data_IF_855550271899
#
_entry.id   IF_855550271899
#
_cell.length_a   1.000
_cell.length_b   1.000
_cell.length_c   1.000
_cell.angle_alpha   90.00
_cell.angle_beta   90.00
_cell.angle_gamma   90.00
#
_symmetry.space_group_name_H-M   'P 1'
#
loop_
_entity.id
_entity.type
_entity.pdbx_description
1 polymer ?
#
# COMPACT_ATOMS: atom_id res chain seq x y z
N UNK A 1 -11.71 -19.80 -9.87
CA UNK A 1 -11.55 -19.06 -8.68
C UNK A 1 -9.97 -20.01 -8.13
N UNK A 2 -8.91 -19.36 -8.19
CA UNK A 2 -7.65 -19.61 -7.87
C UNK A 2 -7.37 -18.83 -6.50
N UNK A 3 -7.21 -19.59 -5.54
CA UNK A 3 -6.95 -18.82 -4.11
C UNK A 3 -6.06 -18.14 -4.29
N UNK A 4 -6.14 -16.94 -4.24
CA UNK A 4 -5.13 -15.46 -4.04
C UNK A 4 -3.81 -15.78 -3.42
N UNK A 5 -2.32 -16.55 -3.76
CA UNK A 5 -1.76 -16.89 -2.55
C UNK A 5 -1.08 -16.04 -1.65
N UNK A 6 -1.08 -16.49 -0.11
CA UNK A 6 -0.95 -15.68 0.95
C UNK A 6 0.25 -15.79 1.30
N UNK A 7 1.16 -14.72 0.11
CA UNK A 7 2.72 -14.50 0.05
C UNK A 7 3.54 -14.30 1.71
N UNK A 8 2.45 -13.83 2.12
CA UNK A 8 3.02 -13.77 3.56
C UNK A 8 3.58 -15.15 4.34
N UNK A 9 2.23 -15.79 4.44
CA UNK A 9 2.45 -16.91 4.68
C UNK A 9 3.50 -18.39 4.18
N UNK A 10 3.54 -18.32 2.97
CA UNK A 10 4.59 -18.74 2.06
C UNK A 10 5.67 -18.29 2.22
N UNK A 11 6.02 -16.95 2.33
CA UNK A 11 7.32 -16.73 3.02
C UNK A 11 7.85 -17.05 4.30
N UNK A 12 7.08 -16.67 5.39
CA UNK A 12 6.91 -17.08 6.74
C UNK A 12 7.39 -18.43 6.98
N UNK A 13 6.98 -19.56 6.09
CA UNK A 13 6.72 -21.07 6.12
C UNK A 13 8.73 -21.56 4.95
N UNK A 14 8.96 -20.77 4.51
CA UNK A 14 10.42 -21.18 3.60
C UNK A 14 10.88 -19.69 3.69
N UNK A 15 11.29 -19.43 4.12
CA UNK A 15 12.29 -17.76 4.55
C UNK A 15 12.08 -17.12 5.68
N UNK A 16 12.12 -17.97 6.91
CA UNK A 16 11.54 -17.27 8.21
C UNK A 16 12.27 -16.39 8.49
N UNK A 17 14.01 -16.20 8.69
CA UNK A 17 15.12 -15.48 8.87
C UNK A 17 15.02 -14.03 8.29
N UNK A 18 14.67 -14.56 6.54
CA UNK A 18 14.54 -13.01 6.05
C UNK A 18 12.73 -12.51 6.67
N UNK A 19 11.91 -13.02 6.53
CA UNK A 19 10.65 -13.10 7.15
C UNK A 19 10.54 -11.95 8.15
N UNK A 20 11.27 -12.83 9.67
CA UNK A 20 11.57 -12.00 10.53
C UNK A 20 12.50 -10.60 10.15
N UNK A 21 13.60 -10.02 9.35
CA UNK A 21 14.17 -8.63 9.31
C UNK A 21 12.90 -8.11 8.56
N UNK A 22 12.53 -8.17 7.33
CA UNK A 22 11.36 -7.77 6.94
C UNK A 22 9.83 -7.07 7.89
N UNK A 23 9.87 -8.26 8.18
CA UNK A 23 8.59 -7.80 9.43
C UNK A 23 9.00 -6.72 10.21
N UNK A 24 10.38 -6.42 11.11
CA UNK A 24 11.05 -5.55 11.92
C UNK A 24 11.38 -4.31 11.09
N UNK A 25 11.79 -4.16 9.54
CA UNK A 25 11.92 -3.21 9.14
C UNK A 25 10.33 -2.44 8.51
N UNK A 26 9.32 -3.37 8.02
CA UNK A 26 8.25 -3.10 7.93
C UNK A 26 7.35 -2.05 9.00
N UNK A 27 7.69 -2.84 10.43
CA UNK A 27 7.04 -2.44 11.64
C UNK A 27 8.25 -0.75 11.69
N UNK A 28 9.07 -0.51 11.93
CA UNK A 28 9.84 0.63 12.07
C UNK A 28 9.61 2.03 11.12
N UNK A 29 9.42 1.19 10.08
CA UNK A 29 9.05 2.67 8.81
C UNK A 29 7.78 2.74 9.09
N UNK A 30 6.71 1.51 9.34
CA UNK A 30 4.96 2.44 9.08
C UNK A 30 4.54 2.67 10.51
N UNK A 31 5.69 2.69 11.68
CA UNK A 31 5.08 3.69 12.90
C UNK A 31 4.95 5.08 12.89
N UNK A 32 4.32 5.47 13.94
CA UNK A 32 4.87 7.20 14.15
C UNK A 32 6.18 7.79 14.21
N UNK A 33 6.10 8.93 13.79
CA UNK A 33 7.58 9.40 14.13
C UNK A 33 7.51 10.47 13.89
N UNK A 34 8.40 11.37 13.18
CA UNK A 34 8.13 12.68 12.66
C UNK A 34 6.89 12.77 11.65
N UNK A 35 7.01 12.26 10.44
CA UNK A 35 5.46 11.86 9.77
C UNK A 35 4.70 10.72 10.29
N UNK A 36 3.39 11.08 10.42
CA UNK A 36 2.30 9.52 11.09
C UNK A 36 2.57 8.89 10.21
N UNK A 37 1.81 7.56 10.70
CA UNK A 37 1.84 6.36 10.59
C UNK A 37 0.84 6.58 8.83
N UNK A 38 -0.26 7.14 9.31
CA UNK A 38 -1.23 7.99 7.92
C UNK A 38 -0.57 8.49 6.84
N UNK A 39 0.20 9.87 7.01
CA UNK A 39 1.06 9.86 6.23
C UNK A 39 2.09 9.12 5.24
N UNK A 40 2.39 8.21 6.14
CA UNK A 40 3.61 6.57 5.38
C UNK A 40 2.70 5.75 4.82
N UNK A 41 1.43 5.34 5.13
CA UNK A 41 0.37 4.65 4.92
C UNK A 41 0.42 5.03 3.10
N UNK A 42 -0.15 6.49 3.16
CA UNK A 42 -0.71 7.31 2.07
C UNK A 42 0.55 7.17 0.68
N UNK A 43 1.69 7.63 1.25
CA UNK A 43 2.76 7.45 0.78
C UNK A 43 3.29 5.93 -0.31
N UNK A 44 2.93 5.13 0.92
CA UNK A 44 3.14 3.69 0.20
C UNK A 44 1.97 3.52 -0.80
N UNK A 45 0.59 3.95 -0.82
CA UNK A 45 -0.04 4.06 -1.25
C UNK A 45 -0.08 4.63 -3.00
N UNK A 46 1.02 5.61 -2.69
CA UNK A 46 1.11 6.14 -3.94
C UNK A 46 2.21 5.86 -4.69
N UNK A 47 3.09 4.98 -4.19
CA UNK A 47 4.32 4.26 -4.67
C UNK A 47 3.75 3.12 -5.31
N UNK A 48 2.50 2.61 -4.99
CA UNK A 48 2.05 1.33 -5.58
C UNK A 48 1.05 1.93 -6.87
N UNK A 49 0.46 3.63 -6.83
CA UNK A 49 0.40 3.47 -7.51
C UNK A 49 1.13 4.20 -9.32
N UNK A 50 2.29 4.67 -8.88
CA UNK A 50 3.50 4.92 -9.51
C UNK A 50 4.06 3.77 -10.10
N UNK A 51 4.20 2.49 -9.27
CA UNK A 51 5.05 1.53 -9.73
C UNK A 51 3.84 0.60 -10.63
N UNK A 52 2.46 0.94 -10.98
CA UNK A 52 1.45 0.06 -11.67
C UNK A 52 1.02 -1.29 -10.99
N UNK A 53 1.45 -1.24 -9.39
CA UNK A 53 1.11 -2.33 -8.72
C UNK A 53 -1.00 -2.12 -7.97
N UNK A 54 -1.72 -2.71 -8.97
CA UNK A 54 -2.91 -2.67 -8.78
C UNK A 54 -3.38 -3.49 -7.63
N UNK A 55 -3.19 -4.26 -7.51
CA UNK A 55 -3.36 -5.36 -6.43
C UNK A 55 -2.77 -4.42 -5.04
N UNK A 56 -1.80 -4.25 -5.00
CA UNK A 56 -0.90 -3.18 -3.97
C UNK A 56 -2.28 -2.23 -3.30
N UNK A 57 -2.14 -1.29 -4.69
CA UNK A 57 -3.34 -0.33 -4.21
C UNK A 57 -4.34 -0.52 -3.90
N UNK A 58 -5.24 -1.54 -4.14
CA UNK A 58 -6.55 -2.18 -3.76
C UNK A 58 -6.15 -2.81 -1.91
N UNK A 59 -5.31 -3.32 -1.79
CA UNK A 59 -5.03 -3.91 -0.32
C UNK A 59 -4.59 -2.83 0.39
N UNK A 60 -3.71 -1.63 -0.06
CA UNK A 60 -3.34 -0.53 0.86
C UNK A 60 -4.55 0.02 1.10
N UNK A 61 -5.33 0.93 0.12
CA UNK A 61 -6.42 1.58 -0.06
C UNK A 61 -7.64 0.82 1.10
N UNK A 62 -7.64 -0.58 0.97
CA UNK A 62 -8.61 -1.28 2.40
C UNK A 62 -8.22 -1.09 3.60
N UNK A 63 -6.56 -1.12 3.68
CA UNK A 63 -6.10 -1.31 5.22
C UNK A 63 -6.25 -0.16 5.87
N UNK A 64 -6.10 1.34 4.75
CA UNK A 64 -6.05 2.73 5.14
C UNK A 64 -7.44 3.38 6.05
N UNK A 65 -8.59 2.57 5.31
CA UNK A 65 -9.78 2.81 5.68
C UNK A 65 -10.51 2.02 7.11
N UNK A 66 -9.49 1.17 7.21
CA UNK A 66 -9.72 0.39 8.78
C UNK A 66 -8.92 1.48 9.33
N UNK A 67 -8.11 1.43 9.11
CA UNK A 67 -6.95 2.39 10.17
C UNK A 67 -7.62 4.16 10.38
N UNK A 68 -8.98 4.38 9.72
CA UNK A 68 -9.58 5.43 9.77
C UNK A 68 -9.03 6.25 8.85
N UNK A 69 -8.69 6.44 7.80
CA UNK A 69 -7.60 7.06 7.06
C UNK A 69 -9.21 7.60 5.76
N UNK A 70 -9.21 8.81 5.47
CA UNK A 70 -10.53 9.41 4.83
C UNK A 70 -10.57 9.15 3.03
N UNK A 71 -11.42 8.82 2.75
CA UNK A 71 -11.46 9.16 1.33
C UNK A 71 -11.01 9.98 0.77
N UNK A 72 -11.25 10.59 1.31
CA UNK A 72 -10.77 12.23 0.95
C UNK A 72 -9.11 12.64 0.92
N UNK A 73 -8.40 12.12 1.74
CA UNK A 73 -7.19 11.48 1.73
C UNK A 73 -6.37 11.19 0.32
N UNK A 74 -6.92 9.57 0.29
CA UNK A 74 -7.05 8.83 -0.98
C UNK A 74 -7.22 9.19 -2.03
N UNK A 75 -7.88 10.31 -2.12
CA UNK A 75 -8.45 11.19 -3.64
C UNK A 75 -7.31 11.85 -3.53
N UNK A 76 -7.09 12.74 -2.93
CA UNK A 76 -5.55 13.94 -3.26
C UNK A 76 -4.46 13.11 -3.25
N UNK A 77 -4.38 12.07 -2.61
CA UNK A 77 -3.11 10.95 -2.92
C UNK A 77 -2.91 10.67 -4.48
N UNK A 78 -4.26 10.36 -5.04
CA UNK A 78 -4.60 9.79 -6.67
C UNK A 78 -4.55 11.02 -7.37
N UNK A 79 -4.72 12.25 -6.91
CA UNK A 79 -3.54 13.20 -7.95
C UNK A 79 -2.68 13.90 -7.82
N UNK A 80 -2.00 13.59 -6.73
CA UNK A 80 -0.33 14.13 -6.37
C UNK A 80 0.11 12.78 -7.39
N UNK A 81 -0.59 11.08 -7.29
CA UNK A 81 0.02 9.98 -7.96
C UNK A 81 -0.05 10.61 -9.43
N UNK A 82 -0.90 11.50 -10.23
CA UNK A 82 -1.09 11.42 -11.41
C UNK A 82 0.10 12.63 -11.60
N UNK A 83 0.15 13.28 -10.94
CA UNK A 83 1.41 14.64 -10.70
C UNK A 83 2.87 13.94 -11.09
N UNK A 84 2.53 12.51 -10.72
CA UNK A 84 4.19 12.43 -11.07
C UNK A 84 4.14 11.22 -11.64
N UNK A 85 3.69 10.73 -11.86
CA UNK A 85 3.43 9.16 -12.56
C UNK A 85 2.21 9.38 -14.07
N UNK A 86 1.47 10.84 -14.24
CA UNK A 86 0.85 10.76 -15.21
C UNK A 86 -0.57 9.91 -15.43
N UNK A 87 -1.21 9.38 -16.70
CA UNK A 87 -2.21 8.34 -16.55
C UNK A 87 -2.15 6.66 -16.11
N UNK A 88 -0.54 6.22 -16.32
CA UNK A 88 -0.25 4.96 -16.32
C UNK A 88 -0.77 5.13 -14.47
N UNK A 89 -0.46 6.07 -13.64
CA UNK A 89 -0.55 6.18 -12.35
C UNK A 89 -1.96 6.19 -12.15
N UNK A 90 -2.86 7.05 -12.62
CA UNK A 90 -4.34 7.51 -12.43
C UNK A 90 -4.81 6.01 -12.80
N UNK A 91 -5.08 5.46 -13.92
CA UNK A 91 -5.27 4.12 -13.70
C UNK A 91 -4.62 2.93 -13.08
N UNK A 92 -3.75 2.90 -12.56
CA UNK A 92 -3.59 2.14 -11.44
C UNK A 92 -4.10 2.75 -10.16
N UNK A 93 -4.25 3.79 -9.96
CA UNK A 93 -5.09 4.49 -8.26
C UNK A 93 -6.44 4.43 -8.74
N UNK A 94 -6.86 4.03 -9.76
CA UNK A 94 -8.39 3.67 -9.78
C UNK A 94 -8.75 2.43 -8.77
N UNK A 95 -7.79 1.35 -8.54
CA UNK A 95 -7.50 0.03 -7.95
C UNK A 95 -8.04 0.32 -6.13
N UNK A 96 -8.48 1.70 -5.69
CA UNK A 96 -8.54 2.49 -4.56
C UNK A 96 -9.64 1.84 -4.40
N UNK A 97 -10.44 1.86 -4.86
CA UNK A 97 -11.89 1.75 -5.12
C UNK A 97 -12.01 0.37 -5.30
N UNK A 98 -11.49 -0.76 -5.42
CA UNK A 98 -12.14 -2.29 -6.15
C UNK A 98 -12.80 -2.40 -4.68
N UNK A 99 -13.71 -3.19 -5.01
CA UNK A 99 -13.98 -3.90 -3.32
C UNK A 99 -13.33 -5.36 -3.29
#
# INVERSE_FOLDING_TARGET
MTASLNWHEVLQNNLPDLMKSVNEIRKCTTSDGALTSETKTLMTLLGDMILGHAEGVASIARQARIDGISDEAIKETIEVAYLMGGLPALITGANAFRN
#
